data_IF_913612732491
#
_entry.id   IF_913612732491
#
_cell.length_a   1.000
_cell.length_b   1.000
_cell.length_c   1.000
_cell.angle_alpha   90.00
_cell.angle_beta   90.00
_cell.angle_gamma   90.00
#
_symmetry.space_group_name_H-M   'P 1'
#
loop_
_entity.id
_entity.type
_entity.pdbx_description
1 polymer ?
#
# COMPACT_ATOMS: atom_id res chain seq x y z
N UNK A 1 1.80 0.77 18.65
CA UNK A 1 2.64 2.21 19.30
C UNK A 1 2.87 3.34 18.14
N UNK A 2 3.06 4.10 19.01
CA UNK A 2 3.58 5.62 18.12
C UNK A 2 5.18 6.10 18.43
N UNK A 3 5.77 6.17 17.54
CA UNK A 3 7.41 5.90 18.45
C UNK A 3 7.59 7.73 17.87
N UNK A 4 8.09 7.85 19.56
CA UNK A 4 8.71 9.81 18.81
C UNK A 4 9.44 9.75 18.31
N UNK A 5 9.40 11.32 17.48
CA UNK A 5 11.02 11.87 16.63
C UNK A 5 12.01 12.55 17.46
N UNK A 6 12.87 11.99 17.66
CA UNK A 6 14.74 12.98 17.58
C UNK A 6 14.55 14.24 17.60
N UNK A 7 14.27 14.44 16.12
CA UNK A 7 14.21 16.06 15.75
C UNK A 7 12.67 16.20 15.18
N UNK A 8 12.61 16.69 15.80
CA UNK A 8 10.58 16.85 15.77
C UNK A 8 9.77 15.71 15.47
N UNK A 9 8.27 16.04 15.81
CA UNK A 9 7.30 15.77 16.63
C UNK A 9 6.60 15.01 15.36
N UNK A 10 6.22 13.22 16.06
CA UNK A 10 5.53 12.25 15.41
C UNK A 10 4.07 13.21 15.65
N UNK A 11 2.94 13.31 14.56
CA UNK A 11 1.68 13.94 14.77
C UNK A 11 0.57 13.22 14.08
N UNK A 12 -0.47 13.15 14.88
CA UNK A 12 -1.83 12.86 14.14
C UNK A 12 -2.89 13.79 13.96
N UNK A 13 -3.57 14.16 13.11
CA UNK A 13 -4.46 14.97 13.17
C UNK A 13 -5.69 14.40 13.86
N UNK A 14 -6.95 15.11 13.73
CA UNK A 14 -8.34 15.41 14.43
C UNK A 14 -8.76 14.21 13.86
N UNK A 15 -10.11 13.15 14.15
CA UNK A 15 -10.63 12.53 13.95
C UNK A 15 -9.76 10.82 13.33
N UNK A 16 -8.82 10.85 13.78
CA UNK A 16 -8.09 9.53 12.90
C UNK A 16 -8.72 8.56 14.17
N UNK A 17 -8.42 7.71 13.38
CA UNK A 17 -9.04 6.23 13.72
C UNK A 17 -8.03 5.12 13.96
N UNK A 18 -7.02 4.78 14.73
CA UNK A 18 -6.65 3.45 14.54
C UNK A 18 -6.83 2.53 15.71
N UNK A 19 -6.60 1.53 14.80
CA UNK A 19 -7.08 -0.31 15.32
C UNK A 19 -5.93 -0.68 16.48
N UNK A 20 -6.04 -2.17 16.46
CA UNK A 20 -5.42 -2.71 17.44
C UNK A 20 -3.67 -3.02 16.13
N UNK A 21 -2.49 -2.84 17.55
CA UNK A 21 -1.82 -3.55 16.46
C UNK A 21 -0.93 -2.30 15.16
N UNK A 22 -1.21 -1.19 15.65
CA UNK A 22 -0.90 -0.34 14.49
C UNK A 22 0.68 0.49 15.26
N UNK A 23 1.73 0.15 14.01
CA UNK A 23 3.06 0.80 14.47
C UNK A 23 3.13 1.99 13.75
N UNK A 24 3.09 3.25 14.16
CA UNK A 24 3.37 4.54 13.54
C UNK A 24 5.30 4.70 13.83
N UNK A 25 5.99 4.94 12.99
CA UNK A 25 7.39 4.75 13.09
C UNK A 25 7.95 6.97 13.12
N UNK A 26 9.10 6.68 13.84
CA UNK A 26 9.06 8.41 14.32
C UNK A 26 9.08 9.24 13.32
N UNK A 27 8.81 10.62 13.45
CA UNK A 27 8.32 11.65 12.62
C UNK A 27 7.50 11.61 11.32
N UNK A 28 6.18 10.60 11.37
CA UNK A 28 5.24 10.69 10.66
C UNK A 28 4.25 11.67 11.19
N UNK A 29 3.64 11.82 10.31
CA UNK A 29 2.52 12.92 9.93
C UNK A 29 1.56 12.18 9.50
N UNK A 30 0.11 12.43 10.04
CA UNK A 30 -0.87 11.77 9.95
C UNK A 30 -2.32 12.63 9.96
N UNK A 31 -2.80 13.18 8.69
CA UNK A 31 -3.70 13.48 8.51
C UNK A 31 -4.92 13.83 9.70
N UNK A 32 -5.99 14.15 9.40
CA UNK A 32 -6.94 14.18 9.71
C UNK A 32 -8.06 13.43 9.07
N UNK A 33 -9.01 12.75 10.21
CA UNK A 33 -10.15 11.45 9.67
C UNK A 33 -9.52 10.16 8.77
N UNK A 34 -8.34 9.94 8.86
CA UNK A 34 -7.78 8.74 8.46
C UNK A 34 -8.38 7.11 9.45
N UNK A 35 -8.15 6.62 8.48
CA UNK A 35 -8.14 5.01 8.93
C UNK A 35 -7.36 4.31 8.85
N UNK A 36 -6.43 3.53 10.16
CA UNK A 36 -5.27 2.85 10.31
C UNK A 36 -5.58 1.51 10.30
N UNK A 37 -6.48 0.53 9.55
CA UNK A 37 -7.10 -0.68 10.15
C UNK A 37 -5.76 -1.55 11.12
N UNK A 38 -6.32 -2.77 11.72
CA UNK A 38 -5.48 -3.26 12.54
C UNK A 38 -4.13 -4.23 11.67
N UNK A 39 -3.05 -4.07 12.15
CA UNK A 39 -1.66 -4.31 11.92
C UNK A 39 -1.28 -3.45 11.18
N UNK A 40 -1.47 -2.15 10.58
CA UNK A 40 -1.35 -1.32 9.75
C UNK A 40 0.48 -0.94 10.14
N UNK A 41 1.51 -1.19 9.57
CA UNK A 41 2.92 -0.15 9.80
C UNK A 41 3.43 0.96 8.99
N UNK A 42 3.59 1.77 9.75
CA UNK A 42 4.26 2.70 8.75
C UNK A 42 5.67 3.19 8.96
N UNK A 43 6.24 3.21 7.82
CA UNK A 43 7.75 3.53 8.65
C UNK A 43 8.38 5.05 8.77
N UNK A 44 9.37 5.63 9.47
CA UNK A 44 9.53 6.97 9.80
C UNK A 44 9.39 7.79 8.20
N UNK A 45 9.16 8.97 9.08
CA UNK A 45 8.32 10.10 8.13
C UNK A 45 8.08 10.01 7.08
N UNK A 46 6.85 9.21 7.32
CA UNK A 46 5.99 8.74 6.57
C UNK A 46 4.91 10.32 6.43
N UNK A 47 4.22 10.34 5.38
CA UNK A 47 3.08 11.40 5.42
C UNK A 47 1.88 10.85 5.00
N UNK A 48 0.75 10.98 5.84
CA UNK A 48 -0.23 11.01 4.88
C UNK A 48 -1.25 12.66 5.41
N UNK A 49 -2.26 12.30 3.76
CA UNK A 49 -2.65 13.42 3.83
C UNK A 49 -4.10 13.09 4.73
N UNK A 50 -5.45 13.97 4.62
CA UNK A 50 -6.63 13.83 5.28
C UNK A 50 -7.20 12.72 4.58
N UNK A 51 -8.49 11.98 5.15
CA UNK A 51 -8.95 10.84 5.12
C UNK A 51 -8.64 9.79 4.59
N UNK A 52 -7.26 9.80 4.95
CA UNK A 52 -6.98 8.21 3.95
C UNK A 52 -7.41 6.93 4.78
N UNK A 53 -7.71 6.01 3.83
CA UNK A 53 -7.89 5.05 4.41
C UNK A 53 -7.18 3.37 4.22
N UNK A 54 -6.43 3.40 5.39
CA UNK A 54 -4.99 2.07 4.65
C UNK A 54 -6.18 0.38 5.91
N UNK A 55 -6.11 0.00 5.29
CA UNK A 55 -6.62 -1.43 5.37
C UNK A 55 -5.98 -2.29 6.17
N UNK A 56 -6.33 -3.17 6.84
CA UNK A 56 -5.80 -4.18 7.52
C UNK A 56 -4.59 -5.21 7.15
N UNK A 57 -3.08 -4.71 7.99
CA UNK A 57 -2.04 -5.22 7.45
C UNK A 57 -1.39 -4.92 6.31
N UNK A 58 -1.76 -3.31 5.99
CA UNK A 58 -1.11 -2.59 4.82
C UNK A 58 0.28 -1.85 5.31
N UNK A 59 1.08 -1.36 4.71
CA UNK A 59 2.62 -1.03 5.15
C UNK A 59 2.78 0.33 4.14
N UNK A 60 3.53 0.90 4.34
CA UNK A 60 4.24 1.72 4.12
C UNK A 60 6.02 2.05 4.37
N UNK A 61 6.38 1.80 3.20
CA UNK A 61 8.34 2.38 3.34
C UNK A 61 8.10 3.32 3.77
N UNK A 62 9.75 4.05 4.36
CA UNK A 62 9.67 5.67 4.72
C UNK A 62 9.88 6.53 3.86
N UNK A 63 9.58 7.58 4.22
CA UNK A 63 10.07 8.96 3.73
C UNK A 63 9.12 9.14 2.61
N UNK A 64 7.37 8.31 2.62
CA UNK A 64 6.39 8.56 1.68
C UNK A 64 5.41 9.41 2.24
N UNK A 65 5.16 10.07 0.93
CA UNK A 65 3.63 10.68 1.25
C UNK A 65 2.20 10.09 0.19
N UNK A 66 1.63 9.88 0.88
CA UNK A 66 0.02 9.56 0.41
C UNK A 66 -1.05 10.42 0.35
N UNK A 67 -1.37 11.07 -0.74
CA UNK A 67 -2.12 12.05 -0.66
C UNK A 67 -3.74 11.73 -0.31
N UNK A 68 -4.46 12.84 -0.26
CA UNK A 68 -5.71 12.85 0.39
C UNK A 68 -6.64 11.75 -0.08
N UNK A 69 -7.33 11.06 0.68
CA UNK A 69 -8.61 10.37 0.42
C UNK A 69 -7.66 8.94 -0.33
N UNK A 70 -6.89 8.79 -0.50
CA UNK A 70 -5.73 7.55 -1.04
C UNK A 70 -6.49 6.00 -0.16
N UNK A 71 -6.87 5.24 -0.73
CA UNK A 71 -7.39 4.04 -0.20
C UNK A 71 -5.95 3.03 -0.49
N UNK A 72 -5.24 2.17 0.22
CA UNK A 72 -4.71 1.38 0.51
C UNK A 72 -5.23 -0.25 0.26
N UNK A 73 -5.19 -1.09 0.21
CA UNK A 73 -6.40 -2.25 -0.08
C UNK A 73 -5.39 -3.03 0.78
N UNK A 74 -6.32 -4.34 1.89
CA UNK A 74 -5.71 -4.99 2.56
C UNK A 74 -4.07 -5.87 2.26
N UNK A 75 -3.00 -5.59 2.94
CA UNK A 75 -1.79 -6.75 2.96
C UNK A 75 -1.39 -5.16 1.69
N UNK A 76 -1.65 -4.27 1.24
CA UNK A 76 -0.97 -3.61 0.48
C UNK A 76 0.48 -3.07 1.24
N UNK A 77 1.54 -3.00 0.18
CA UNK A 77 3.04 -2.61 0.34
C UNK A 77 3.09 -1.40 -0.09
N UNK A 78 3.36 -0.23 -0.04
CA UNK A 78 3.39 1.03 -0.56
C UNK A 78 5.07 1.52 -0.59
N UNK A 79 5.13 1.74 -1.78
CA UNK A 79 6.67 1.39 -1.90
C UNK A 79 7.52 2.86 -2.53
N UNK A 80 6.29 3.58 -2.74
CA UNK A 80 6.31 4.90 -3.26
C UNK A 80 5.10 6.24 -3.45
N UNK A 81 5.23 6.94 -4.01
CA UNK A 81 3.96 8.04 -3.29
C UNK A 81 3.16 7.52 -4.11
N UNK A 82 1.70 7.91 -3.04
CA UNK A 82 0.51 7.70 -3.90
C UNK A 82 0.03 9.27 -4.12
N UNK A 83 -0.81 9.35 -5.12
CA UNK A 83 -1.31 10.26 -5.24
C UNK A 83 -2.75 10.19 -4.76
N UNK A 84 -3.71 11.49 -4.54
CA UNK A 84 -4.83 11.49 -3.87
C UNK A 84 -5.77 11.31 -4.32
N UNK A 85 -7.06 10.62 -3.95
CA UNK A 85 -7.98 9.72 -4.64
C UNK A 85 -8.16 8.62 -5.07
N UNK A 86 -7.01 7.62 -5.06
CA UNK A 86 -6.49 6.59 -5.85
C UNK A 86 -7.03 5.42 -5.18
N UNK A 87 -7.43 4.28 -5.62
CA UNK A 87 -7.66 2.94 -4.60
C UNK A 87 -6.16 2.42 -5.27
N UNK A 88 -5.44 1.73 -4.25
CA UNK A 88 -4.05 1.31 -4.49
C UNK A 88 -4.27 -0.37 -3.92
N UNK A 89 -3.96 -1.49 -4.50
CA UNK A 89 -4.12 -2.58 -4.22
C UNK A 89 -2.15 -3.55 -4.28
N UNK A 90 -1.65 -4.54 -3.93
CA UNK A 90 -0.73 -5.25 -4.08
C UNK A 90 0.80 -4.59 -3.33
N UNK A 91 1.75 -5.62 -3.75
CA UNK A 91 2.75 -5.16 -2.86
C UNK A 91 3.56 -5.30 -4.39
N UNK A 92 4.34 -4.39 -5.33
CA UNK A 92 3.87 -2.82 -4.56
C UNK A 92 2.89 -2.52 -4.76
N UNK A 93 2.22 -1.46 -4.30
CA UNK A 93 0.83 -1.10 -4.50
C UNK A 93 0.84 0.07 -5.58
N UNK A 94 0.01 -0.35 -6.45
CA UNK A 94 -0.45 -0.13 -7.60
C UNK A 94 -1.78 0.41 -7.44
N UNK A 95 -2.19 1.14 -8.65
CA UNK A 95 -3.55 1.28 -8.85
C UNK A 95 -4.60 -0.37 -8.94
N UNK A 96 -5.76 -0.34 -8.64
CA UNK A 96 -6.37 -1.26 -8.17
C UNK A 96 -6.75 -2.02 -9.52
N UNK A 97 -7.27 -1.34 -10.64
CA UNK A 97 -7.57 -1.80 -11.38
C UNK A 97 -6.54 -2.60 -12.52
N UNK A 98 -5.16 -1.81 -12.40
CA UNK A 98 -4.53 -2.59 -12.37
C UNK A 98 -3.94 -4.03 -12.10
N UNK A 99 -3.89 -3.73 -10.94
CA UNK A 99 -3.77 -4.88 -10.42
C UNK A 99 -4.62 -6.27 -10.15
N UNK A 100 -5.66 -6.14 -10.14
CA UNK A 100 -6.79 -7.19 -10.91
C UNK A 100 -6.90 -7.24 -11.97
N UNK A 101 -6.26 -6.79 -12.94
CA UNK A 101 -5.91 -7.37 -14.47
C UNK A 101 -4.74 -8.40 -14.25
N UNK A 102 -3.82 -7.84 -13.44
CA UNK A 102 -2.60 -8.63 -13.29
C UNK A 102 -3.04 -9.91 -12.62
N UNK A 103 -3.51 -10.17 -11.56
CA UNK A 103 -4.33 -11.32 -11.23
C UNK A 103 -4.95 -12.02 -12.29
N UNK A 104 -6.15 -11.60 -12.58
CA UNK A 104 -6.75 -12.38 -13.67
C UNK A 104 -5.64 -13.09 -14.78
N UNK A 105 -4.74 -12.12 -15.14
CA UNK A 105 -3.49 -13.17 -15.94
C UNK A 105 -2.60 -14.23 -15.04
N UNK A 106 -2.42 -14.22 -14.00
CA UNK A 106 -1.49 -14.66 -13.51
C UNK A 106 -2.41 -16.05 -12.86
N UNK A 107 -3.69 -16.38 -12.68
CA UNK A 107 -4.02 -16.87 -12.70
C UNK A 107 -4.42 -18.44 -14.14
N UNK A 108 -4.28 -17.96 -15.32
CA UNK A 108 -4.04 -18.40 -16.60
C UNK A 108 -2.13 -18.69 -16.60
N UNK A 109 -1.13 -18.29 -16.44
CA UNK A 109 -0.28 -18.58 -16.46
C UNK A 109 0.45 -19.76 -16.98
N UNK A 110 -0.17 -21.07 -16.50
CA UNK A 110 0.13 -22.03 -16.24
C UNK A 110 -0.56 -22.38 -18.01
N UNK A 111 -1.43 -22.25 -18.65
CA UNK A 111 -2.21 -22.54 -19.76
C UNK A 111 -0.95 -21.42 -20.99
N UNK A 112 -1.19 -20.53 -20.36
CA UNK A 112 -0.46 -19.12 -21.44
C UNK A 112 1.27 -20.00 -21.58
N UNK A 113 1.84 -20.71 -20.72
CA UNK A 113 2.91 -21.22 -20.68
C UNK A 113 3.01 -22.44 -21.50
N UNK A 114 1.99 -23.09 -21.41
CA UNK A 114 1.67 -24.14 -22.28
C UNK A 114 1.39 -24.52 -23.19
N UNK A 115 1.52 -23.22 -23.92
CA UNK A 115 0.40 -22.81 -25.34
C UNK A 115 1.91 -22.27 -25.57
N UNK A 116 2.73 -21.82 -25.06
CA UNK A 116 4.37 -20.85 -25.35
C UNK A 116 5.15 -21.96 -25.83
N UNK A 117 4.89 -23.06 -25.10
CA UNK A 117 6.19 -24.56 -24.92
C UNK A 117 5.94 -25.24 -26.23
N UNK A 118 4.96 -25.53 -26.27
CA UNK A 118 3.68 -26.15 -27.26
C UNK A 118 4.43 -25.23 -29.05
N UNK A 119 4.64 -24.04 -29.38
CA UNK A 119 4.93 -22.97 -29.71
C UNK A 119 6.50 -23.25 -30.52
N UNK A 120 7.39 -23.20 -29.93
CA UNK A 120 8.85 -23.27 -29.47
C UNK A 120 8.71 -24.85 -30.09
N UNK A 121 8.82 -25.80 -29.74
CA UNK A 121 8.87 -26.95 -30.32
C UNK A 121 8.54 -27.10 -31.51
N UNK A 122 7.23 -26.24 -31.94
CA UNK A 122 7.16 -26.71 -33.21
C UNK A 122 8.18 -25.28 -34.74
N UNK A 123 8.55 -24.66 -33.89
CA UNK A 123 9.70 -23.46 -34.49
C UNK A 123 11.34 -24.95 -34.68
N UNK A 124 11.57 -26.33 -33.90
CA UNK A 124 12.68 -26.62 -33.90
C UNK A 124 12.46 -27.72 -34.44
N UNK A 125 11.24 -27.98 -35.45
CA UNK A 125 11.22 -29.31 -36.31
C UNK A 125 10.77 -28.39 -37.61
#
# INVERSE_FOLDING_TARGET
>A
TVDCGTLGPTSIGDGTKIDNLVQIGHNCRIGKHCILCAQVGLAGSTVLGDYVYLAGKAGAAGHLSIGDRAMVGAQGGVTHDLAPDGLYWGTPAIDANAYKRILAIQRKLPEIYGHYRKQLKHKED
#
